data_IF_622158801478
#
_entry.id   IF_622158801478
#
_cell.length_a   1.000
_cell.length_b   1.000
_cell.length_c   1.000
_cell.angle_alpha   90.00
_cell.angle_beta   90.00
_cell.angle_gamma   90.00
#
_symmetry.space_group_name_H-M   'P 1'
#
loop_
_entity.id
_entity.type
_entity.pdbx_description
1 polymer ?
#
# COMPACT_ATOMS: atom_id res chain seq x y z
N UNK A 1 7.14 10.04 -19.20
CA UNK A 1 8.82 9.32 -18.27
C UNK A 1 7.88 8.06 -17.73
N UNK A 2 8.99 7.14 -17.47
CA UNK A 2 8.90 6.36 -16.70
C UNK A 2 8.37 6.00 -15.15
N UNK A 3 7.42 5.69 -14.72
CA UNK A 3 7.13 5.67 -13.93
C UNK A 3 6.95 4.43 -13.00
N UNK A 4 6.95 4.55 -11.61
CA UNK A 4 7.27 3.33 -10.87
C UNK A 4 6.40 3.41 -9.56
N UNK A 5 4.89 2.77 -9.15
CA UNK A 5 4.08 3.03 -8.05
C UNK A 5 5.00 2.01 -6.95
N UNK A 6 4.84 2.16 -6.09
CA UNK A 6 5.14 1.89 -4.74
C UNK A 6 4.07 1.79 -4.06
N UNK A 7 3.20 0.75 -3.47
CA UNK A 7 1.78 1.16 -2.53
C UNK A 7 2.34 -0.04 -1.84
N UNK A 8 2.33 0.92 -0.67
CA UNK A 8 1.72 0.24 0.80
C UNK A 8 0.56 -0.19 1.16
N UNK A 9 0.23 -1.64 1.33
CA UNK A 9 -0.47 -2.20 1.08
C UNK A 9 -1.69 -1.47 2.20
N UNK A 10 -0.99 -1.65 3.61
CA UNK A 10 -2.10 -1.48 4.97
C UNK A 10 -2.50 0.02 4.65
N UNK A 11 -1.61 1.08 4.07
CA UNK A 11 -1.65 2.41 3.83
C UNK A 11 -3.01 2.64 3.64
N UNK A 12 -3.10 2.13 2.52
CA UNK A 12 -3.88 1.67 0.77
C UNK A 12 -5.35 1.37 1.87
N UNK A 13 -5.36 0.19 2.39
CA UNK A 13 -6.45 -0.72 2.35
C UNK A 13 -6.72 -0.08 3.88
N UNK A 14 -6.12 0.70 4.78
CA UNK A 14 -6.47 1.42 6.26
C UNK A 14 -7.22 2.44 6.04
N UNK A 15 -5.96 3.14 5.41
CA UNK A 15 -6.93 4.66 4.78
C UNK A 15 -7.72 5.03 3.51
N UNK A 16 -7.84 4.19 2.72
CA UNK A 16 -8.78 4.28 1.99
C UNK A 16 -10.14 3.44 1.30
N UNK A 17 -9.38 2.14 1.82
CA UNK A 17 -10.19 1.29 1.63
C UNK A 17 -11.48 0.10 2.19
N UNK A 18 -11.01 -0.24 3.31
CA UNK A 18 -11.82 -0.50 4.74
C UNK A 18 -13.27 -0.05 4.64
N UNK A 19 -13.94 -0.89 5.01
CA UNK A 19 -15.32 -0.64 5.21
C UNK A 19 -16.16 0.20 4.00
N UNK A 20 -15.73 0.04 2.74
CA UNK A 20 -16.06 0.57 1.41
C UNK A 20 -16.19 -0.78 0.55
N UNK A 21 -16.74 -0.67 -0.60
CA UNK A 21 -17.54 -1.64 -1.76
C UNK A 21 -16.26 -1.54 -2.61
N UNK A 22 -15.21 -0.83 -2.60
CA UNK A 22 -14.10 -0.68 -3.31
C UNK A 22 -13.11 -1.48 -3.23
N UNK A 23 -13.08 -2.69 -2.86
CA UNK A 23 -12.00 -3.04 -2.50
C UNK A 23 -11.49 -4.29 -3.94
N UNK A 24 -11.67 -4.06 -4.89
CA UNK A 24 -11.87 -4.81 -6.16
C UNK A 24 -11.02 -3.81 -6.67
N UNK A 25 -10.01 -2.67 -6.39
CA UNK A 25 -9.50 -1.95 -7.36
C UNK A 25 -8.61 -2.30 -8.09
N UNK A 26 -8.52 -1.50 -9.58
CA UNK A 26 -7.73 -1.82 -10.49
C UNK A 26 -6.51 -0.48 -10.49
N UNK A 27 -5.29 -0.78 -10.09
CA UNK A 27 -4.54 -0.16 -9.69
C UNK A 27 -3.94 0.57 -11.35
N UNK A 28 -3.98 -0.41 -12.16
CA UNK A 28 -3.71 0.21 -13.45
C UNK A 28 -4.20 1.83 -13.80
N UNK A 29 -5.78 1.44 -14.07
CA UNK A 29 -6.95 2.11 -13.86
C UNK A 29 -6.87 3.44 -13.08
N UNK A 30 -6.63 3.13 -11.97
CA UNK A 30 -6.48 4.11 -10.76
C UNK A 30 -5.40 5.10 -10.74
N UNK A 31 -4.01 5.04 -11.13
CA UNK A 31 -3.17 5.79 -11.38
C UNK A 31 -3.11 6.30 -12.63
N UNK A 32 -3.74 5.53 -13.79
CA UNK A 32 -3.78 6.43 -14.96
C UNK A 32 -4.62 7.44 -14.80
N UNK A 33 -5.96 7.55 -14.15
CA UNK A 33 -6.56 8.35 -13.55
C UNK A 33 -6.10 9.30 -12.75
N UNK A 34 -5.22 9.06 -11.71
CA UNK A 34 -4.81 10.38 -11.12
C UNK A 34 -3.36 11.06 -11.66
N UNK A 35 -2.95 10.38 -12.33
CA UNK A 35 -1.33 10.96 -12.55
C UNK A 35 -1.84 11.31 -14.24
N UNK A 36 -1.17 12.29 -15.04
CA UNK A 36 -0.93 13.28 -16.23
C UNK A 36 -0.84 12.16 -17.32
N UNK A 37 -0.70 12.17 -18.35
CA UNK A 37 -0.37 11.53 -19.53
C UNK A 37 0.83 11.40 -19.86
N UNK A 38 1.35 12.35 -19.70
CA UNK A 38 2.92 11.93 -19.41
C UNK A 38 3.81 10.93 -18.82
N UNK A 39 3.25 10.41 -17.85
CA UNK A 39 3.49 9.07 -16.92
C UNK A 39 2.80 7.57 -18.08
N UNK A 40 3.98 7.10 -17.93
CA UNK A 40 4.23 5.88 -18.80
C UNK A 40 4.31 5.01 -17.19
N UNK A 41 3.19 4.25 -16.65
CA UNK A 41 3.21 3.33 -15.58
C UNK A 41 4.08 2.16 -16.45
N UNK A 42 5.25 1.75 -16.10
CA UNK A 42 6.59 0.79 -15.86
C UNK A 42 6.04 -0.44 -15.23
N UNK A 43 5.67 -0.20 -13.64
CA UNK A 43 5.98 -0.86 -12.67
C UNK A 43 4.58 -0.69 -11.50
N UNK A 44 3.94 -1.22 -10.96
CA UNK A 44 3.69 -1.26 -9.73
C UNK A 44 3.57 -2.32 -8.82
N UNK A 45 4.44 -1.91 -7.67
CA UNK A 45 4.86 -2.76 -6.99
C UNK A 45 3.94 -2.55 -5.47
N UNK A 46 3.75 -4.18 -4.94
CA UNK A 46 2.41 -3.82 -3.86
C UNK A 46 3.38 -4.49 -2.86
N UNK A 47 3.17 -4.25 -1.85
CA UNK A 47 4.15 -4.42 -0.30
C UNK A 47 2.97 -4.63 0.55
N UNK A 48 2.89 -5.69 0.98
CA UNK A 48 1.51 -6.01 2.03
C UNK A 48 2.13 -7.60 2.80
N UNK A 49 1.36 -8.44 3.38
CA UNK A 49 1.56 -9.38 4.13
C UNK A 49 0.05 -10.04 4.23
N UNK A 50 0.30 -11.16 4.30
CA UNK A 50 -0.84 -12.02 4.18
C UNK A 50 -1.63 -12.43 5.66
N UNK A 51 -2.74 -11.61 5.50
CA UNK A 51 -3.37 -11.74 6.78
C UNK A 51 -4.00 -13.14 7.50
N UNK A 52 -3.79 -12.92 9.00
CA UNK A 52 -4.47 -14.01 9.36
C UNK A 52 -6.00 -14.19 9.18
N UNK A 53 -6.03 -15.95 8.88
CA UNK A 53 -7.32 -16.28 8.75
C UNK A 53 -8.06 -16.44 10.28
N UNK A 54 -7.63 -15.71 11.64
CA UNK A 54 -7.86 -16.55 12.64
C UNK A 54 -9.09 -16.05 13.61
N UNK A 55 -9.72 -14.65 12.59
CA UNK A 55 -11.03 -14.50 13.23
C UNK A 55 -12.54 -14.35 11.74
N UNK A 56 -11.85 -14.53 10.87
CA UNK A 56 -12.57 -15.00 9.12
C UNK A 56 -11.49 -15.57 8.49
N UNK A 57 -11.52 -17.11 8.60
CA UNK A 57 -11.41 -18.22 7.13
C UNK A 57 -11.10 -17.61 6.17
N UNK A 58 -12.50 -16.95 5.70
CA UNK A 58 -11.93 -16.36 4.44
C UNK A 58 -11.71 -15.21 4.04
N UNK A 59 -10.85 -14.54 4.63
CA UNK A 59 -10.08 -13.34 5.27
C UNK A 59 -8.88 -13.51 4.14
N UNK A 60 -8.16 -14.44 3.98
CA UNK A 60 -6.95 -14.68 3.83
C UNK A 60 -7.18 -15.03 1.84
N UNK A 61 -8.46 -15.90 1.60
CA UNK A 61 -8.76 -16.87 0.70
C UNK A 61 -9.21 -15.04 -0.55
N UNK A 62 -10.04 -14.42 0.29
CA UNK A 62 -10.21 -13.22 -0.69
C UNK A 62 -9.15 -12.72 -1.00
N UNK A 63 -8.00 -12.42 -0.14
CA UNK A 63 -6.96 -11.57 -0.35
C UNK A 63 -6.14 -11.85 -1.31
N UNK A 64 -5.95 -13.41 -1.14
CA UNK A 64 -5.36 -13.98 -2.35
C UNK A 64 -6.15 -13.93 -3.53
N UNK A 65 -7.13 -14.21 -3.75
CA UNK A 65 -8.33 -13.67 -4.62
C UNK A 65 -7.69 -12.77 -5.18
N UNK A 66 -7.68 -11.21 -4.66
CA UNK A 66 -7.56 -10.47 -5.42
C UNK A 66 -5.92 -10.25 -5.93
N UNK A 67 -5.17 -10.79 -4.98
CA UNK A 67 -3.69 -10.50 -6.08
C UNK A 67 -3.96 -11.96 -7.33
N UNK A 68 -3.98 -12.49 -7.26
CA UNK A 68 -4.40 -13.19 -8.58
C UNK A 68 -5.12 -12.72 -9.54
N UNK A 69 -6.09 -12.10 -8.95
CA UNK A 69 -6.66 -10.77 -9.95
C UNK A 69 -5.69 -9.74 -11.01
N UNK A 70 -4.95 -9.31 -9.73
CA UNK A 70 -4.73 -8.14 -10.49
C UNK A 70 -3.25 -8.60 -11.02
N UNK A 71 -2.50 -9.57 -10.81
CA UNK A 71 -1.76 -10.78 -11.64
C UNK A 71 -1.94 -11.15 -13.18
N UNK A 72 -3.34 -11.25 -12.93
CA UNK A 72 -3.55 -11.57 -14.12
C UNK A 72 -4.25 -10.72 -15.27
N UNK A 73 -4.64 -9.47 -14.45
CA UNK A 73 -4.87 -8.51 -15.56
C UNK A 73 -3.76 -7.30 -15.49
N UNK A 74 -2.96 -7.42 -14.73
CA UNK A 74 -1.98 -6.13 -14.83
C UNK A 74 -0.53 -6.83 -14.75
N UNK A 75 -0.01 -6.66 -16.29
CA UNK A 75 1.70 -7.11 -16.94
C UNK A 75 2.38 -6.69 -15.58
N UNK A 76 2.06 -5.39 -15.40
CA UNK A 76 3.14 -4.21 -14.69
C UNK A 76 3.34 -4.52 -13.33
N UNK A 77 2.25 -5.60 -12.35
CA UNK A 77 1.73 -5.58 -11.43
C UNK A 77 2.90 -6.66 -10.55
N UNK A 78 3.91 -6.15 -9.53
CA UNK A 78 4.88 -7.28 -8.69
C UNK A 78 4.07 -6.95 -7.24
N UNK A 79 3.98 -8.30 -6.37
CA UNK A 79 3.65 -8.68 -5.31
C UNK A 79 4.83 -8.65 -4.19
N UNK A 80 5.08 -7.87 -3.62
CA UNK A 80 6.26 -8.14 -2.02
C UNK A 80 5.57 -8.56 -1.12
N UNK A 81 6.01 -9.88 -0.13
CA UNK A 81 5.27 -10.14 0.90
C UNK A 81 6.07 -9.78 1.88
N UNK A 82 5.69 -8.64 3.36
CA UNK A 82 5.89 -9.39 4.53
C UNK A 82 5.40 -10.60 5.20
N UNK A 83 5.62 -10.51 6.67
CA UNK A 83 5.14 -11.67 7.42
C UNK A 83 4.53 -11.22 8.72
N UNK A 84 3.55 -11.79 9.08
CA UNK A 84 2.77 -11.86 10.19
C UNK A 84 3.51 -12.34 11.63
N UNK A 85 3.37 -11.81 12.31
CA UNK A 85 4.25 -12.72 13.62
C UNK A 85 3.50 -12.26 14.86
N UNK A 86 3.18 -13.35 15.75
CA UNK A 86 2.05 -13.52 16.84
C UNK A 86 3.07 -14.14 17.76
N UNK A 87 3.00 -13.29 18.78
CA UNK A 87 3.38 -13.78 20.22
C UNK A 87 3.07 -13.54 21.17
N UNK A 88 3.08 -14.12 22.70
CA UNK A 88 2.95 -13.57 23.45
C UNK A 88 3.61 -12.36 24.21
N UNK A 89 3.63 -11.01 24.43
CA UNK A 89 4.33 -10.26 25.08
C UNK A 89 3.73 -9.55 26.43
N UNK A 90 4.05 -9.33 27.68
CA UNK A 90 3.59 -9.09 28.91
C UNK A 90 4.07 -7.32 28.91
N UNK A 91 3.31 -6.54 28.84
CA UNK A 91 3.07 -5.39 28.63
C UNK A 91 2.42 -4.61 30.29
N UNK A 92 3.27 -3.10 30.57
CA UNK A 92 2.57 -2.71 31.71
C UNK A 92 1.11 -2.07 31.17
N UNK A 93 0.39 -2.40 32.64
CA UNK A 93 -1.22 -1.74 32.30
C UNK A 93 -0.95 -0.20 32.24
N UNK A 94 -1.80 0.76 31.26
CA UNK A 94 -2.17 1.73 31.63
C UNK A 94 -2.43 2.75 32.54
N UNK A 95 -3.54 1.13 33.40
CA UNK A 95 -4.37 2.22 34.85
C UNK A 95 -3.48 0.71 35.22
N UNK A 96 -2.48 0.49 36.35
CA UNK A 96 -2.65 -0.85 36.96
C UNK A 96 -3.74 -1.08 37.74
N UNK A 97 -4.01 -2.44 38.42
CA UNK A 97 -4.86 -2.99 39.09
C UNK A 97 -4.51 -3.30 40.73
N UNK A 98 -4.74 -3.26 41.69
CA UNK A 98 -4.19 -3.54 43.06
C UNK A 98 -3.17 -4.73 42.70
N UNK A 99 -2.22 -5.40 43.04
CA UNK A 99 -1.56 -6.74 42.88
C UNK A 99 -1.43 -6.94 41.79
N UNK A 100 -2.42 -6.35 40.25
CA UNK A 100 -1.36 -6.50 38.98
C UNK A 100 -1.13 -5.13 38.32
N UNK A 101 0.48 -5.37 37.55
CA UNK A 101 0.99 -4.18 37.06
C UNK A 101 0.89 -4.18 35.63
N UNK A 102 0.66 -5.44 35.01
CA UNK A 102 1.50 -6.10 34.11
C UNK A 102 0.34 -6.98 33.28
N UNK A 103 -0.18 -7.27 31.96
CA UNK A 103 -0.34 -8.31 31.54
C UNK A 103 -0.41 -8.94 30.31
N UNK A 104 -0.08 -10.40 29.62
CA UNK A 104 0.46 -10.75 28.78
C UNK A 104 -0.86 -10.84 27.97
N UNK A 105 -0.82 -10.10 26.57
CA UNK A 105 -1.51 -10.35 25.28
C UNK A 105 -0.45 -10.81 24.36
N UNK A 106 -1.42 -11.21 23.56
CA UNK A 106 -0.94 -12.03 22.20
C UNK A 106 -0.76 -11.02 21.49
N UNK A 107 0.31 -10.30 21.37
CA UNK A 107 0.85 -9.46 20.18
C UNK A 107 0.78 -9.68 18.77
N UNK A 108 0.29 -9.41 17.50
CA UNK A 108 -0.22 -9.62 15.73
C UNK A 108 0.78 -8.13 15.00
N UNK A 109 1.97 -8.48 14.73
CA UNK A 109 2.75 -7.42 14.02
C UNK A 109 3.19 -7.87 12.96
N UNK A 110 3.00 -6.91 12.07
CA UNK A 110 3.52 -7.07 10.26
C UNK A 110 5.35 -6.75 10.44
N UNK A 111 6.01 -7.32 9.91
CA UNK A 111 7.13 -7.20 9.31
C UNK A 111 7.63 -7.36 8.11
N UNK A 112 8.27 -6.05 7.60
CA UNK A 112 9.53 -6.19 6.96
C UNK A 112 8.49 -5.45 5.27
N UNK A 113 7.40 -5.35 5.28
CA UNK A 113 6.46 -4.35 3.65
C UNK A 113 7.26 -3.12 3.48
N UNK A 114 6.94 -2.01 5.25
CA UNK A 114 7.70 -0.53 4.91
C UNK A 114 9.39 -0.76 4.87
N UNK A 115 10.19 -1.66 5.37
CA UNK A 115 11.22 -2.42 4.58
C UNK A 115 12.00 -2.35 3.19
N UNK A 116 10.81 -3.49 3.04
CA UNK A 116 11.10 -3.49 1.48
C UNK A 116 10.56 -2.21 0.87
N UNK A 117 9.60 -1.79 0.88
CA UNK A 117 8.74 -0.73 0.19
C UNK A 117 10.52 0.19 0.02
N UNK A 118 10.70 0.73 1.52
CA UNK A 118 11.57 1.79 1.06
C UNK A 118 13.40 1.12 0.64
N UNK A 119 13.84 -0.05 0.72
CA UNK A 119 14.56 -0.69 -0.01
C UNK A 119 14.66 -1.24 -1.54
N UNK A 120 13.00 -1.38 -2.10
CA UNK A 120 12.92 -0.85 -3.00
C UNK A 120 12.98 -0.17 -4.12
N UNK A 121 12.39 1.40 -3.44
CA UNK A 121 12.70 2.10 -3.87
C UNK A 121 13.58 3.42 -3.95
N UNK A 122 14.67 2.44 -2.94
CA UNK A 122 16.22 3.03 -3.19
C UNK A 122 16.77 2.10 -4.04
N UNK A 123 17.04 1.24 -4.41
CA UNK A 123 17.27 0.05 -4.97
C UNK A 123 17.21 0.59 -6.54
N UNK A 124 15.75 0.56 -6.96
CA UNK A 124 15.11 1.14 -8.34
C UNK A 124 15.50 2.71 -8.75
N UNK A 125 16.26 3.19 -7.84
CA UNK A 125 16.62 4.31 -7.76
C UNK A 125 17.69 4.49 -8.69
N UNK A 126 18.97 3.59 -7.74
CA UNK A 126 20.20 3.29 -8.22
C UNK A 126 20.32 2.32 -9.46
N UNK A 127 19.74 1.71 -9.82
CA UNK A 127 19.86 1.00 -11.07
C UNK A 127 19.11 1.87 -12.43
N UNK A 128 18.62 2.74 -12.10
CA UNK A 128 17.61 3.73 -12.85
C UNK A 128 16.60 3.01 -13.77
N UNK A 129 15.70 2.43 -12.67
CA UNK A 129 14.43 2.04 -13.80
C UNK A 129 12.97 2.45 -13.27
N UNK A 130 13.78 3.85 -12.64
CA UNK A 130 12.50 4.81 -13.15
C UNK A 130 12.66 6.08 -13.51
N UNK A 131 12.01 7.11 -14.05
CA UNK A 131 12.23 8.65 -14.15
C UNK A 131 11.66 9.50 -12.61
N UNK A 132 10.21 8.74 -12.22
CA UNK A 132 9.35 9.01 -11.18
C UNK A 132 8.77 8.24 -10.82
N UNK A 133 9.40 8.34 -9.23
CA UNK A 133 8.48 7.00 -8.50
C UNK A 133 7.14 7.87 -7.64
N UNK A 134 6.17 6.87 -7.42
CA UNK A 134 4.81 7.49 -6.78
C UNK A 134 4.83 6.34 -5.47
N UNK A 135 4.79 7.32 -4.90
CA UNK A 135 4.81 5.95 -2.98
C UNK A 135 2.92 6.63 -2.73
N UNK A 136 2.33 5.50 -2.67
CA UNK A 136 1.06 5.12 -1.76
C UNK A 136 1.45 5.15 -0.37
N UNK A 137 1.07 5.91 0.27
CA UNK A 137 1.05 5.98 1.94
C UNK A 137 0.83 7.18 2.72
N UNK A 138 0.40 7.23 3.92
CA UNK A 138 1.13 7.81 4.76
C UNK A 138 2.01 7.74 6.02
N UNK A 139 2.72 6.70 5.97
CA UNK A 139 3.78 6.35 7.03
C UNK A 139 4.92 7.10 6.80
N UNK A 140 4.98 8.14 7.92
CA UNK A 140 6.63 8.97 7.74
C UNK A 140 7.78 7.99 7.82
N UNK A 141 7.69 6.50 8.22
CA UNK A 141 9.17 5.90 8.23
C UNK A 141 9.92 5.58 7.06
N UNK A 142 8.80 6.01 5.78
CA UNK A 142 9.39 5.84 4.37
C UNK A 142 9.90 7.35 4.20
N UNK A 143 10.11 8.77 5.05
CA UNK A 143 10.65 9.78 4.79
C UNK A 143 12.34 9.98 4.07
N UNK A 144 12.93 9.02 5.23
CA UNK A 144 14.07 8.50 5.13
C UNK A 144 14.90 8.33 3.55
N UNK A 145 13.70 7.10 2.90
CA UNK A 145 14.36 6.74 1.97
C UNK A 145 13.89 7.78 0.50
N UNK A 146 12.88 8.62 0.75
CA UNK A 146 12.30 9.38 -0.09
C UNK A 146 13.38 10.71 -0.50
N UNK A 147 14.03 10.95 0.94
CA UNK A 147 15.17 12.20 1.45
C UNK A 147 16.62 11.42 0.82
N UNK A 148 16.71 10.31 0.80
CA UNK A 148 17.83 10.02 0.01
C UNK A 148 17.63 9.56 -1.52
N UNK A 149 16.64 9.09 -2.04
CA UNK A 149 16.45 9.42 -3.59
C UNK A 149 17.04 10.91 -4.29
N UNK A 150 16.00 11.90 -3.53
CA UNK A 150 16.12 13.40 -3.43
C UNK A 150 17.75 13.62 -3.80
N UNK A 151 18.56 13.71 -2.69
CA UNK A 151 19.83 13.92 -2.60
C UNK A 151 20.67 13.36 -3.11
N UNK A 152 20.56 11.88 -3.48
CA UNK A 152 21.64 11.35 -4.95
C UNK A 152 21.17 10.85 -6.15
N UNK A 153 19.75 11.11 -6.70
CA UNK A 153 19.12 11.35 -7.52
C UNK A 153 18.48 12.44 -8.10
N UNK A 154 18.77 13.81 -8.22
CA UNK A 154 18.36 14.80 -7.92
C UNK A 154 17.22 14.98 -9.36
N UNK A 155 17.78 14.55 -10.18
CA UNK A 155 16.98 14.31 -11.98
C UNK A 155 15.69 13.26 -11.30
N UNK A 156 15.41 12.93 -10.39
CA UNK A 156 14.23 11.74 -10.19
C UNK A 156 13.19 12.34 -9.44
N UNK A 157 11.99 12.07 -10.28
CA UNK A 157 10.91 12.95 -9.29
C UNK A 157 9.83 11.65 -8.32
N UNK A 158 9.56 12.80 -7.54
CA UNK A 158 8.71 11.62 -6.43
C UNK A 158 7.62 12.31 -5.88
N UNK A 159 6.30 11.19 -6.59
CA UNK A 159 5.10 11.83 -6.45
C UNK A 159 4.70 11.11 -4.64
N UNK A 160 3.99 11.71 -4.26
CA UNK A 160 2.58 11.28 -2.91
C UNK A 160 1.88 10.86 -3.60
N UNK A 161 1.04 9.69 -3.25
CA UNK A 161 -0.58 9.84 -3.16
C UNK A 161 -0.97 9.33 -1.45
N UNK A 162 -1.57 10.22 -1.54
CA UNK A 162 -2.07 10.40 -0.07
C UNK A 162 -3.46 9.30 -0.14
N UNK A 163 -3.52 7.96 0.69
CA UNK A 163 -4.79 6.88 0.78
C UNK A 163 -5.31 7.71 1.57
N UNK A 164 -6.73 8.26 1.45
CA UNK A 164 -7.61 8.86 2.39
C UNK A 164 -9.14 9.43 1.39
N UNK A 165 -10.12 8.35 1.76
CA UNK A 165 -11.20 8.90 1.21
C UNK A 165 -11.88 9.96 1.59
N UNK A 166 -11.65 10.58 3.06
CA UNK A 166 -12.36 11.59 3.69
C UNK A 166 -11.83 12.59 3.20
N UNK A 167 -12.55 13.99 3.76
CA UNK A 167 -11.83 15.07 3.46
C UNK A 167 -11.56 15.76 4.46
N UNK A 168 -10.91 14.56 5.76
CA UNK A 168 -10.46 15.20 6.63
C UNK A 168 -8.88 14.60 6.56
N UNK A 169 -8.09 15.18 7.26
CA UNK A 169 -6.57 14.47 7.49
C UNK A 169 -5.88 15.04 6.25
N UNK A 170 -4.81 15.11 6.99
CA UNK A 170 -3.28 15.92 5.91
C UNK A 170 -2.23 14.64 6.24
N UNK A 171 -2.10 14.55 4.19
CA UNK A 171 -0.55 13.94 4.13
C UNK A 171 0.32 14.34 5.49
N UNK A 172 1.09 13.10 5.79
CA UNK A 172 2.14 13.34 6.17
C UNK A 172 3.37 14.46 6.19
N UNK A 173 3.84 15.48 7.13
CA UNK A 173 4.62 16.34 6.53
C UNK A 173 5.85 15.87 5.95
N UNK A 174 6.42 15.13 7.08
CA UNK A 174 7.73 14.30 6.63
C UNK A 174 7.80 13.94 5.09
N UNK A 175 6.58 13.34 4.94
CA UNK A 175 6.79 12.95 3.26
C UNK A 175 6.97 13.93 2.06
N UNK A 176 5.77 14.79 2.64
CA UNK A 176 5.13 15.88 1.82
C UNK A 176 6.39 16.81 1.21
N UNK A 177 7.23 17.28 2.12
CA UNK A 177 8.76 18.07 2.01
C UNK A 177 9.39 17.12 1.29
N UNK A 178 9.55 15.63 1.09
CA UNK A 178 10.55 15.31 0.36
C UNK A 178 9.70 15.00 -1.50
N UNK A 179 8.54 15.27 -1.58
CA UNK A 179 7.63 14.61 -2.88
C UNK A 179 7.62 16.26 -3.62
N UNK A 180 7.72 16.11 -4.99
CA UNK A 180 7.76 17.07 -6.14
C UNK A 180 6.00 17.48 -6.23
N UNK A 181 5.06 16.47 -6.00
CA UNK A 181 3.86 16.59 -5.94
C UNK A 181 2.78 15.58 -5.18
N UNK A 182 2.04 16.16 -4.51
CA UNK A 182 0.99 15.10 -4.04
C UNK A 182 -0.15 15.15 -4.06
N UNK A 183 -1.03 14.05 -4.39
CA UNK A 183 -2.28 13.64 -4.63
C UNK A 183 -3.23 12.78 -3.95
N UNK A 184 -4.53 13.01 -3.72
CA UNK A 184 -5.36 12.21 -2.91
C UNK A 184 -6.09 10.96 -3.84
N UNK A 185 -6.28 10.27 -2.95
CA UNK A 185 -7.34 8.83 -3.52
C UNK A 185 -7.89 9.31 -2.66
N UNK A 186 -9.01 9.92 -3.49
CA UNK A 186 -10.47 10.26 -2.99
C UNK A 186 -11.63 8.86 -3.65
N UNK A 187 -12.88 9.17 -2.82
CA UNK A 187 -13.95 8.07 -3.13
C UNK A 187 -14.36 8.07 -4.80
N UNK A 188 -14.46 8.99 -5.32
CA UNK A 188 -14.43 9.06 -6.83
C UNK A 188 -13.45 8.14 -7.53
N UNK A 189 -12.49 8.33 -7.88
CA UNK A 189 -11.34 7.87 -8.09
C UNK A 189 -11.51 5.96 -7.93
N UNK A 190 -11.67 5.36 -6.67
CA UNK A 190 -11.36 4.09 -6.04
C UNK A 190 -13.33 3.70 -6.46
N UNK A 191 -14.47 4.85 -6.93
CA UNK A 191 -15.49 4.14 -7.48
C UNK A 191 -15.55 3.57 -8.66
N UNK A 192 -14.46 4.40 -9.64
CA UNK A 192 -14.37 4.44 -11.01
C UNK A 192 -13.24 3.19 -11.45
N UNK A 193 -12.56 3.21 -10.38
CA UNK A 193 -11.38 1.90 -10.98
C UNK A 193 -11.58 0.62 -10.31
N UNK A 194 -12.78 0.16 -10.55
CA UNK A 194 -12.96 -1.44 -10.21
C UNK A 194 -12.40 -2.29 -11.17
N UNK A 195 -11.67 -3.62 -11.07
CA UNK A 195 -11.84 -4.42 -11.94
C UNK A 195 -12.67 -5.20 -12.14
N UNK A 196 -13.28 -5.46 -13.44
CA UNK A 196 -14.08 -6.58 -13.71
C UNK A 196 -14.48 -7.75 -12.67
N UNK A 197 -15.94 -7.85 -12.62
CA UNK A 197 -16.71 -8.88 -11.56
C UNK A 197 -16.24 -9.90 -11.88
N UNK A 198 -15.34 -10.35 -13.36
CA UNK A 198 -14.62 -11.80 -13.53
C UNK A 198 -13.67 -11.25 -14.41
N UNK A 199 -12.46 -11.89 -14.00
CA UNK A 199 -11.25 -11.92 -14.71
C UNK A 199 -11.20 -12.25 -16.01
N UNK A 200 -11.01 -11.28 -17.40
CA UNK A 200 -11.15 -12.28 -18.96
C UNK A 200 -10.33 -13.34 -18.59
N UNK A 201 -10.44 -14.06 -19.82
CA UNK A 201 -9.59 -15.47 -19.33
C UNK A 201 -8.80 -16.34 -18.73
N UNK A 202 -9.60 -15.92 -17.61
CA UNK A 202 -9.71 -16.79 -15.90
C UNK A 202 -10.65 -17.41 -15.48
N UNK A 203 -10.71 -18.09 -14.67
CA UNK A 203 -12.16 -18.34 -13.62
C UNK A 203 -12.23 -17.43 -12.27
N UNK A 204 -11.39 -16.61 -11.97
CA UNK A 204 -11.40 -15.40 -11.00
C UNK A 204 -12.58 -14.51 -10.88
N UNK A 205 -13.20 -14.08 -9.87
CA UNK A 205 -14.28 -13.58 -9.72
C UNK A 205 -14.01 -12.91 -8.53
N UNK A 206 -14.46 -11.63 -8.55
CA UNK A 206 -14.90 -10.65 -7.89
C UNK A 206 -15.12 -11.72 -6.32
N UNK A 207 -14.73 -11.69 -4.84
CA UNK A 207 -15.72 -12.17 -4.00
C UNK A 207 -17.04 -11.72 -3.82
N UNK A 208 -17.92 -12.24 -3.33
CA UNK A 208 -19.24 -11.67 -2.89
C UNK A 208 -19.30 -10.90 -2.02
N UNK A 209 -18.88 -10.53 -1.24
CA UNK A 209 -18.64 -10.38 0.53
C UNK A 209 -17.53 -8.70 -0.11
N UNK A 210 -17.57 -8.87 -1.26
CA UNK A 210 -16.34 -6.96 -1.65
C UNK A 210 -17.66 -6.00 -2.45
#
# INVERSE_FOLDING_TARGET
MRTCIYIDGFNLYYGAVKGTPYKWLDFKATFAMLLQSHHQITAIKYFTAQVSGRRDPQQPVRQQTYWRALQASTPEFRLYKGTFLTHPVTWPLAQPLPGQRYATVLKTEEKGSDVNLAVHLLNDAWQDAYDCAVIVSNDSDLAEAMRLVRRHHPSKKLGLVFPRRETGGHPSRELSQHAHFVLRLGAGVLAACQLPVRIPGTTIHKPASW
#
